data_IF_988617947079
#
_entry.id   IF_988617947079
#
_cell.length_a   1.000
_cell.length_b   1.000
_cell.length_c   1.000
_cell.angle_alpha   90.00
_cell.angle_beta   90.00
_cell.angle_gamma   90.00
#
_symmetry.space_group_name_H-M   'P 1'
#
loop_
_entity.id
_entity.type
_entity.pdbx_description
1 polymer ?
#
# COMPACT_ATOMS: atom_id res chain seq x y z
N UNK A 1 -29.23 -24.76 -8.64
CA UNK A 1 -28.61 -25.05 -7.89
C UNK A 1 -29.03 -24.21 -6.45
N UNK A 2 -29.87 -24.63 -5.62
CA UNK A 2 -29.52 -23.76 -4.45
C UNK A 2 -28.29 -24.18 -3.41
N UNK A 3 -27.88 -23.15 -2.92
CA UNK A 3 -26.18 -23.11 -2.61
C UNK A 3 -26.52 -22.89 -0.87
N UNK A 4 -26.13 -24.14 -0.06
CA UNK A 4 -26.14 -24.12 1.28
C UNK A 4 -25.37 -23.68 1.63
N UNK A 5 -25.31 -23.24 3.25
CA UNK A 5 -24.42 -22.45 4.38
C UNK A 5 -22.93 -23.41 4.24
N UNK A 6 -23.40 -25.36 4.21
CA UNK A 6 -22.32 -26.07 4.61
C UNK A 6 -21.65 -26.60 3.89
N UNK A 7 -22.29 -25.86 2.86
CA UNK A 7 -21.43 -26.11 1.00
C UNK A 7 -20.17 -24.90 0.97
N UNK A 8 -20.35 -24.25 1.84
CA UNK A 8 -19.68 -23.20 1.16
C UNK A 8 -18.08 -23.39 2.19
N UNK A 9 -17.26 -23.48 1.12
CA UNK A 9 -15.64 -24.37 1.03
C UNK A 9 -15.07 -23.14 0.34
N UNK A 10 -13.60 -22.96 0.95
CA UNK A 10 -12.71 -22.25 0.15
C UNK A 10 -12.36 -22.84 -0.98
N UNK A 11 -12.04 -22.05 -2.15
CA UNK A 11 -11.56 -22.98 -3.56
C UNK A 11 -10.42 -23.93 -3.33
N UNK A 12 -10.29 -24.58 -3.93
CA UNK A 12 -9.06 -25.80 -3.87
C UNK A 12 -7.73 -25.39 -3.87
N UNK A 13 -6.77 -25.57 -2.65
CA UNK A 13 -5.31 -24.81 -2.47
C UNK A 13 -5.50 -23.19 -2.02
N UNK A 14 -6.72 -22.99 -1.81
CA UNK A 14 -6.66 -21.25 -1.22
C UNK A 14 -6.24 -21.15 0.10
N UNK A 15 -6.47 -22.48 0.78
CA UNK A 15 -6.76 -22.39 2.27
C UNK A 15 -5.30 -23.71 3.00
N UNK A 16 -4.41 -23.18 3.27
CA UNK A 16 -3.04 -24.58 3.52
C UNK A 16 -3.75 -24.54 4.90
N UNK A 17 -3.55 -26.36 4.93
CA UNK A 17 -3.50 -26.90 5.65
C UNK A 17 -2.98 -26.52 6.83
N UNK A 18 -3.16 -26.49 8.14
CA UNK A 18 -2.54 -26.29 9.54
C UNK A 18 -1.14 -26.77 9.80
N UNK A 19 0.14 -27.19 9.68
CA UNK A 19 1.10 -28.25 9.89
C UNK A 19 1.18 -28.11 11.53
N UNK A 20 1.10 -29.60 11.81
CA UNK A 20 1.38 -30.16 13.36
C UNK A 20 2.51 -30.53 13.43
N UNK A 21 3.59 -29.67 14.09
CA UNK A 21 4.58 -29.91 14.70
C UNK A 21 4.86 -30.87 15.75
N UNK A 22 5.66 -31.54 15.79
CA UNK A 22 6.17 -32.42 16.84
C UNK A 22 5.01 -33.57 16.66
N UNK A 23 4.83 -34.31 15.66
CA UNK A 23 3.61 -35.01 15.91
C UNK A 23 4.58 -36.36 15.22
N UNK A 24 5.87 -37.26 15.38
CA UNK A 24 6.40 -38.48 15.17
C UNK A 24 7.59 -37.78 14.01
N UNK A 25 8.42 -38.68 13.71
CA UNK A 25 9.34 -38.35 12.78
C UNK A 25 9.05 -38.48 11.14
N UNK A 26 8.08 -39.43 10.98
CA UNK A 26 7.46 -39.49 9.29
C UNK A 26 6.77 -37.87 8.99
N UNK A 27 6.79 -37.20 9.92
CA UNK A 27 5.66 -36.17 9.46
C UNK A 27 6.96 -35.00 8.98
N UNK A 28 8.32 -35.32 9.18
CA UNK A 28 9.70 -34.30 8.92
C UNK A 28 10.00 -33.10 9.74
N UNK A 29 8.69 -33.23 10.74
CA UNK A 29 8.75 -31.98 11.85
C UNK A 29 8.62 -32.20 12.79
N UNK A 30 8.92 -33.75 13.47
CA UNK A 30 8.62 -34.19 14.62
C UNK A 30 9.89 -34.18 15.37
N UNK A 31 10.02 -34.88 16.97
CA UNK A 31 10.90 -34.15 18.30
C UNK A 31 10.83 -32.68 18.17
N UNK A 32 12.08 -31.97 17.06
CA UNK A 32 12.04 -30.41 18.12
C UNK A 32 11.09 -29.45 17.23
N UNK A 33 10.13 -30.17 16.67
CA UNK A 33 9.15 -29.20 15.30
C UNK A 33 9.84 -28.14 14.61
N UNK A 34 10.93 -28.56 14.01
CA UNK A 34 12.02 -27.43 13.20
C UNK A 34 12.46 -26.35 13.97
N UNK A 35 12.15 -26.32 15.29
CA UNK A 35 13.27 -25.00 16.28
C UNK A 35 14.28 -25.10 16.59
N UNK A 36 14.90 -27.00 16.45
CA UNK A 36 16.51 -27.13 16.63
C UNK A 36 16.54 -27.71 18.01
N UNK A 37 17.60 -28.02 18.62
CA UNK A 37 17.69 -28.33 20.20
C UNK A 37 17.75 -27.87 20.74
N UNK A 38 18.42 -26.71 21.81
CA UNK A 38 18.76 -25.56 22.58
C UNK A 38 18.75 -24.11 21.75
N UNK A 39 18.38 -23.12 23.11
CA UNK A 39 18.57 -21.84 22.57
C UNK A 39 17.12 -21.14 22.90
N UNK A 40 17.28 -19.88 23.00
CA UNK A 40 16.33 -19.00 23.31
C UNK A 40 14.80 -18.85 22.92
N UNK A 41 15.66 -18.85 21.39
CA UNK A 41 14.23 -18.80 20.33
C UNK A 41 13.43 -20.15 20.36
N UNK A 42 14.26 -21.35 21.27
CA UNK A 42 13.15 -22.60 21.10
C UNK A 42 12.32 -22.96 22.25
N UNK A 43 12.18 -21.95 22.95
CA UNK A 43 11.62 -22.24 23.73
C UNK A 43 9.91 -21.33 24.08
N UNK A 44 9.18 -22.15 24.63
CA UNK A 44 7.63 -21.75 24.80
C UNK A 44 7.49 -19.64 24.82
N UNK A 45 8.36 -19.45 25.52
CA UNK A 45 8.52 -17.66 25.99
C UNK A 45 9.14 -17.42 24.84
N UNK A 46 10.04 -17.93 23.92
CA UNK A 46 10.85 -17.41 23.10
C UNK A 46 10.47 -16.92 21.80
N UNK A 47 11.88 -15.88 21.82
CA UNK A 47 11.91 -14.68 20.84
C UNK A 47 12.45 -13.64 21.33
N UNK A 48 13.47 -13.14 20.90
CA UNK A 48 13.94 -11.95 21.64
C UNK A 48 12.93 -11.02 20.33
N UNK A 49 12.72 -9.96 21.36
CA UNK A 49 12.45 -8.47 20.81
C UNK A 49 12.65 -8.06 19.15
N UNK A 50 11.98 -7.84 18.11
CA UNK A 50 12.72 -7.59 17.18
C UNK A 50 13.52 -5.82 17.31
N UNK A 51 14.59 -6.09 16.82
CA UNK A 51 15.88 -5.32 16.66
C UNK A 51 16.41 -4.84 17.97
N UNK A 52 16.32 -6.06 18.73
CA UNK A 52 17.24 -6.41 20.02
C UNK A 52 18.99 -6.78 19.41
N UNK A 53 19.89 -5.90 20.29
CA UNK A 53 20.96 -6.81 19.74
C UNK A 53 22.20 -7.02 21.07
N UNK A 54 21.78 -8.20 21.61
CA UNK A 54 22.27 -8.64 22.95
C UNK A 54 22.39 -7.65 23.56
N UNK A 55 22.17 -6.90 24.05
CA UNK A 55 22.68 -6.25 25.06
C UNK A 55 23.61 -4.70 24.44
N UNK A 56 23.63 -4.48 23.35
CA UNK A 56 24.66 -3.32 22.71
C UNK A 56 23.25 -2.48 22.62
N UNK A 57 23.64 -1.05 22.91
CA UNK A 57 22.63 -0.09 22.01
C UNK A 57 22.06 -0.49 21.16
N UNK A 58 21.01 -1.03 20.55
CA UNK A 58 20.21 -1.09 18.91
C UNK A 58 20.38 -0.01 18.12
N UNK A 59 20.75 0.10 16.73
CA UNK A 59 21.26 0.77 15.90
C UNK A 59 19.94 2.03 15.90
N UNK A 60 18.44 2.03 15.84
CA UNK A 60 17.66 2.97 16.11
C UNK A 60 17.53 3.88 16.68
N UNK A 61 17.91 3.48 18.33
CA UNK A 61 18.72 4.25 19.22
C UNK A 61 20.27 4.75 19.07
N UNK A 62 20.95 4.61 18.72
CA UNK A 62 22.23 5.53 18.01
C UNK A 62 21.85 6.33 17.31
N UNK A 63 21.12 6.30 16.80
CA UNK A 63 20.96 7.73 15.13
C UNK A 63 20.06 8.51 15.94
N UNK A 64 20.05 9.61 15.72
CA UNK A 64 19.67 10.90 15.95
C UNK A 64 18.12 10.80 15.41
N UNK A 65 17.20 11.22 15.70
CA UNK A 65 15.68 11.45 15.45
C UNK A 65 15.62 12.58 14.78
N UNK A 66 15.00 12.44 13.23
CA UNK A 66 15.48 13.35 12.38
C UNK A 66 13.84 13.82 11.62
N UNK A 67 13.78 14.92 11.04
CA UNK A 67 12.31 15.33 10.44
C UNK A 67 11.25 15.41 10.99
N UNK A 68 10.04 15.28 10.45
CA UNK A 68 8.48 15.36 11.31
C UNK A 68 7.91 15.01 9.96
N UNK A 69 6.55 14.38 10.26
CA UNK A 69 5.45 14.05 9.75
C UNK A 69 4.25 15.18 9.32
N UNK A 70 4.31 15.53 8.34
CA UNK A 70 3.74 17.01 7.42
C UNK A 70 2.20 16.39 7.32
N UNK A 71 1.30 16.82 8.46
CA UNK A 71 0.09 16.51 8.39
C UNK A 71 -0.91 16.88 6.99
N UNK A 72 -0.28 18.29 6.71
CA UNK A 72 -0.88 18.30 4.86
C UNK A 72 -0.58 17.62 3.75
N UNK A 73 0.60 17.10 4.27
CA UNK A 73 0.92 15.98 3.01
C UNK A 73 0.28 14.30 3.01
N UNK A 74 -0.15 14.23 4.32
CA UNK A 74 -0.59 13.01 5.05
C UNK A 74 -2.10 13.11 3.75
N UNK A 75 -2.61 14.13 3.58
CA UNK A 75 -3.84 14.61 3.43
C UNK A 75 -3.82 15.11 1.84
N UNK A 76 -2.81 15.84 1.21
CA UNK A 76 -2.48 15.74 -0.26
C UNK A 76 -1.90 14.28 -1.27
N UNK A 77 -2.91 14.12 -2.19
CA UNK A 77 -2.59 13.01 -2.94
C UNK A 77 -2.03 13.82 -4.44
N UNK A 78 -0.88 12.69 -4.63
CA UNK A 78 -0.31 13.23 -6.05
C UNK A 78 -0.85 12.27 -6.77
N UNK A 79 -1.18 13.07 -8.06
CA UNK A 79 -1.45 12.38 -9.47
C UNK A 79 -0.87 12.43 -10.48
N UNK A 80 -0.63 11.57 -11.32
CA UNK A 80 0.16 11.34 -12.51
C UNK A 80 -0.45 12.06 -13.95
N UNK A 81 -0.13 12.42 -15.16
CA UNK A 81 -0.81 12.87 -15.67
C UNK A 81 -1.48 11.45 -16.90
N UNK A 82 -0.41 10.59 -16.54
CA UNK A 82 -1.13 9.02 -17.30
C UNK A 82 -2.65 8.72 -16.04
N UNK A 83 -2.53 8.83 -15.09
CA UNK A 83 -3.79 8.70 -14.36
C UNK A 83 -4.96 9.56 -14.68
N UNK A 84 -5.13 10.55 -15.15
CA UNK A 84 -6.14 11.30 -15.57
C UNK A 84 -7.09 10.47 -16.84
N UNK A 85 -6.59 9.28 -17.60
CA UNK A 85 -7.11 9.07 -18.46
C UNK A 85 -8.00 8.09 -17.99
N UNK A 86 -7.76 7.69 -16.37
CA UNK A 86 -9.14 6.23 -15.45
C UNK A 86 -10.08 7.28 -15.21
N UNK A 87 -10.05 8.46 -15.43
CA UNK A 87 -11.46 9.35 -15.04
C UNK A 87 -12.29 9.47 -16.01
N UNK A 88 -13.22 9.13 -15.93
CA UNK A 88 -14.69 9.18 -16.98
C UNK A 88 -15.04 10.77 -17.20
N UNK A 89 -15.03 10.89 -18.32
CA UNK A 89 -15.37 12.30 -18.56
C UNK A 89 -14.36 13.39 -18.98
N UNK A 90 -14.73 14.82 -19.14
CA UNK A 90 -13.57 15.68 -19.30
C UNK A 90 -13.15 16.56 -18.08
N UNK A 91 -13.94 16.68 -16.74
CA UNK A 91 -13.68 17.30 -15.73
C UNK A 91 -12.61 16.55 -14.68
N UNK A 92 -11.62 16.78 -14.39
CA UNK A 92 -10.95 16.92 -13.49
C UNK A 92 -11.29 17.17 -12.11
N UNK A 93 -11.96 16.93 -11.26
CA UNK A 93 -12.17 17.29 -9.84
C UNK A 93 -11.54 16.56 -8.92
N UNK A 94 -11.54 16.51 -7.38
CA UNK A 94 -11.20 16.21 -6.41
C UNK A 94 -12.30 14.93 -6.19
N UNK A 95 -13.31 15.09 -6.84
CA UNK A 95 -15.08 14.32 -6.95
C UNK A 95 -14.57 13.08 -7.71
N UNK A 96 -14.22 13.46 -8.82
CA UNK A 96 -13.82 12.47 -10.09
C UNK A 96 -13.04 11.73 -10.01
N UNK A 97 -11.91 12.44 -9.70
CA UNK A 97 -10.50 11.44 -9.18
C UNK A 97 -10.74 9.82 -7.74
N UNK A 98 -11.74 10.92 -7.15
CA UNK A 98 -12.21 9.46 -5.88
C UNK A 98 -12.92 8.77 -7.09
N UNK A 99 -14.08 8.87 -7.60
CA UNK A 99 -14.71 8.21 -7.96
C UNK A 99 -14.02 6.98 -9.21
N UNK A 100 -12.92 7.56 -9.72
CA UNK A 100 -12.33 6.84 -10.65
C UNK A 100 -10.93 6.05 -9.71
N UNK A 101 -11.42 5.89 -8.61
CA UNK A 101 -10.41 5.43 -7.66
C UNK A 101 -8.67 5.63 -7.79
N UNK A 102 -8.48 7.11 -8.51
CA UNK A 102 -7.05 7.17 -8.41
C UNK A 102 -6.59 7.83 -7.34
N UNK A 103 -7.97 8.87 -6.65
CA UNK A 103 -7.29 9.09 -5.18
C UNK A 103 -8.06 8.72 -4.20
N UNK A 104 -7.23 7.98 -2.89
CA UNK A 104 -7.96 7.50 -2.02
C UNK A 104 -9.28 8.48 -0.82
N UNK A 105 -10.36 7.91 -0.83
CA UNK A 105 -11.30 8.77 -0.44
C UNK A 105 -10.99 10.00 0.70
N UNK A 106 -10.07 9.56 1.78
CA UNK A 106 -9.81 10.03 2.83
C UNK A 106 -8.68 11.37 2.49
N UNK A 107 -8.55 11.81 1.29
CA UNK A 107 -7.69 12.84 0.44
C UNK A 107 -8.59 13.87 0.68
N UNK A 108 -7.92 15.56 0.95
CA UNK A 108 -7.85 16.49 1.15
C UNK A 108 -8.13 17.68 0.34
N UNK A 109 -6.86 16.75 -0.56
CA UNK A 109 -6.37 17.71 -1.53
C UNK A 109 -6.09 16.71 -2.89
N UNK A 110 -5.65 17.25 -4.36
CA UNK A 110 -4.65 16.72 -5.13
C UNK A 110 -3.85 17.80 -5.76
N UNK A 111 -2.74 17.01 -6.27
CA UNK A 111 -1.86 17.97 -7.09
C UNK A 111 -1.46 17.09 -8.53
N UNK A 112 -1.65 17.60 -9.55
CA UNK A 112 -1.27 16.83 -10.99
C UNK A 112 0.33 17.03 -10.96
N UNK A 113 1.17 16.11 -11.33
CA UNK A 113 2.17 16.23 -11.06
C UNK A 113 3.15 15.84 -12.86
N UNK A 114 3.74 16.13 -13.57
CA UNK A 114 4.55 15.95 -15.19
C UNK A 114 4.77 14.48 -14.78
N UNK A 115 3.92 13.10 -15.21
CA UNK A 115 4.45 12.16 -14.99
C UNK A 115 3.46 11.47 -16.37
N UNK A 116 4.14 10.84 -17.10
CA UNK A 116 3.43 10.05 -18.47
C UNK A 116 3.27 11.23 -19.57
N UNK A 117 2.33 10.46 -20.56
CA UNK A 117 1.89 11.02 -21.34
C UNK A 117 0.25 11.33 -21.13
N UNK A 118 0.01 12.53 -21.62
CA UNK A 118 -1.97 12.48 -22.14
C UNK A 118 -2.17 13.09 -22.93
N UNK A 119 -3.08 11.89 -23.50
CA UNK A 119 -3.65 11.53 -24.92
C UNK A 119 -5.10 12.94 -25.43
N UNK A 120 -5.95 12.70 -23.91
CA UNK A 120 -7.16 13.75 -24.34
C UNK A 120 -7.05 15.06 -23.43
N UNK A 121 -7.93 15.79 -24.13
CA UNK A 121 -7.79 17.64 -22.99
C UNK A 121 -8.82 17.42 -22.50
N UNK A 122 -8.34 17.80 -20.88
CA UNK A 122 -9.49 17.66 -19.38
C UNK A 122 -9.29 19.18 -19.11
N UNK A 123 -10.29 19.05 -18.48
CA UNK A 123 -10.57 20.76 -18.00
C UNK A 123 -9.98 20.39 -16.04
N UNK A 124 -9.45 20.78 -15.76
CA UNK A 124 -8.88 20.87 -14.10
C UNK A 124 -9.29 21.80 -13.60
N UNK A 125 -10.43 21.53 -12.94
CA UNK A 125 -11.01 22.45 -11.57
C UNK A 125 -10.75 21.69 -10.12
N UNK A 126 -10.22 23.01 -9.59
CA UNK A 126 -10.17 22.87 -7.79
C UNK A 126 -8.72 21.96 -7.55
N UNK A 127 -8.12 21.74 -8.39
CA UNK A 127 -7.02 20.65 -8.40
C UNK A 127 -5.65 20.99 -8.77
N UNK A 128 -4.79 21.25 -7.27
CA UNK A 128 -3.22 22.19 -7.60
C UNK A 128 -2.64 21.53 -8.63
N UNK A 129 -2.26 21.92 -9.67
CA UNK A 129 -1.35 21.57 -11.23
C UNK A 129 -0.08 22.35 -10.46
N UNK A 130 1.21 21.49 -11.30
CA UNK A 130 2.35 21.66 -11.40
C UNK A 130 2.83 22.32 -12.36
N UNK A 131 3.77 23.59 -12.63
CA UNK A 131 3.99 24.04 -13.97
C UNK A 131 4.35 23.36 -15.04
N UNK A 132 5.01 22.48 -14.95
CA UNK A 132 5.02 21.26 -16.25
C UNK A 132 3.52 20.88 -16.77
N UNK A 133 2.70 20.50 -16.09
CA UNK A 133 1.64 19.41 -15.93
C UNK A 133 0.88 20.21 -16.80
N UNK A 134 0.94 21.80 -16.02
CA UNK A 134 -0.33 22.63 -16.76
C UNK A 134 0.40 22.75 -18.49
N UNK A 135 1.54 23.10 -18.67
CA UNK A 135 1.87 23.50 -19.96
C UNK A 135 2.07 21.68 -20.65
N UNK A 136 1.78 20.45 -19.80
CA UNK A 136 1.52 19.19 -20.72
C UNK A 136 -0.32 19.59 -21.33
N UNK A 137 -1.27 19.66 -20.01
CA UNK A 137 -2.65 19.78 -20.34
C UNK A 137 -2.73 21.04 -20.87
N UNK A 138 -2.32 21.92 -21.14
CA UNK A 138 -2.47 23.05 -22.07
C UNK A 138 -2.40 22.97 -23.70
N UNK A 139 -1.41 22.10 -23.85
CA UNK A 139 -0.57 21.84 -25.26
C UNK A 139 -1.50 20.96 -25.33
N UNK A 140 -2.04 19.65 -25.34
CA UNK A 140 -3.30 18.43 -25.17
C UNK A 140 -4.82 19.30 -25.49
N UNK A 141 -4.42 21.00 -25.71
CA UNK A 141 -5.96 21.52 -25.61
C UNK A 141 -7.04 21.76 -24.58
N UNK A 142 -6.00 20.97 -22.94
CA UNK A 142 -6.81 21.40 -22.14
C UNK A 142 -7.33 22.50 -21.28
N UNK A 143 -7.96 23.29 -20.15
CA UNK A 143 -7.89 24.01 -19.01
C UNK A 143 -7.60 23.80 -17.89
N UNK A 144 -6.80 24.53 -17.34
CA UNK A 144 -6.82 25.08 -15.44
C UNK A 144 -7.25 26.03 -15.25
N UNK A 145 -8.51 25.44 -14.02
CA UNK A 145 -9.21 26.34 -13.54
C UNK A 145 -8.79 26.39 -12.11
N UNK A 146 -8.01 27.52 -11.37
CA UNK A 146 -7.82 27.24 -9.86
C UNK A 146 -8.59 27.50 -9.17
#
# INVERSE_FOLDING_TARGET
>A
MTLRLNELAPAEGAKRENLRVGRGIGSGVGKTGGRGVKGQKSRKSGGVRPGFEGGQTALYRRLPKFGFTSQIALKTAEVRLSELSKVEGDIVSLETLKAANVVRKDMLRARVVLSGEITRAFTVQGVAVTKGAKAAIEAAGGKVEE
#
